data_IF_770303322102
#
_entry.id   IF_770303322102
#
_cell.length_a   1.000
_cell.length_b   1.000
_cell.length_c   1.000
_cell.angle_alpha   90.00
_cell.angle_beta   90.00
_cell.angle_gamma   90.00
#
_symmetry.space_group_name_H-M   'P 1'
#
loop_
_entity.id
_entity.type
_entity.pdbx_description
1 polymer ?
#
# COMPACT_ATOMS: atom_id res chain seq x y z
N UNK A 1 5.85 2.94 14.88
CA UNK A 1 5.45 3.32 13.79
C UNK A 1 6.63 4.28 13.03
N UNK A 2 6.83 4.36 11.82
CA UNK A 2 7.44 5.34 11.01
C UNK A 2 6.48 6.28 10.73
N UNK A 3 6.86 7.45 10.57
CA UNK A 3 5.35 8.82 10.07
C UNK A 3 7.03 9.74 9.35
N UNK A 4 6.71 9.11 7.84
CA UNK A 4 7.52 10.17 6.73
C UNK A 4 6.58 11.50 6.87
N UNK A 5 7.56 12.52 6.65
CA UNK A 5 7.04 13.96 6.89
C UNK A 5 7.06 14.28 5.09
N UNK A 6 7.42 13.33 4.20
CA UNK A 6 7.14 14.04 2.94
C UNK A 6 6.08 12.23 2.33
N UNK A 7 5.19 13.45 1.56
CA UNK A 7 4.07 12.21 1.13
C UNK A 7 4.74 12.05 -0.75
N UNK A 8 5.00 10.18 -0.84
CA UNK A 8 5.75 10.36 -2.35
C UNK A 8 4.67 9.58 -3.33
N UNK A 9 3.43 9.34 -3.09
CA UNK A 9 2.58 8.60 -4.21
C UNK A 9 1.95 9.90 -4.81
N UNK A 10 2.23 10.64 -4.85
CA UNK A 10 2.04 12.02 -6.17
C UNK A 10 3.49 11.93 -6.81
N UNK A 11 4.40 12.09 -6.65
CA UNK A 11 5.89 12.51 -7.15
C UNK A 11 6.18 10.76 -8.40
N UNK A 12 5.70 9.14 -7.71
CA UNK A 12 5.40 8.32 -8.19
C UNK A 12 4.66 8.49 -9.28
N UNK A 13 3.33 9.17 -8.98
CA UNK A 13 2.25 9.10 -10.40
C UNK A 13 2.23 10.56 -10.97
N UNK A 14 3.24 11.53 -11.07
CA UNK A 14 3.63 12.30 -11.70
C UNK A 14 4.58 11.98 -13.12
N UNK A 15 5.26 10.56 -12.90
CA UNK A 15 5.85 9.90 -13.35
C UNK A 15 5.25 9.66 -15.11
N UNK A 16 5.96 9.64 -15.61
CA UNK A 16 5.37 9.43 -17.36
C UNK A 16 5.15 8.44 -17.57
N UNK A 17 6.00 7.26 -17.02
CA UNK A 17 5.47 5.89 -16.75
C UNK A 17 4.14 5.15 -16.30
N UNK A 18 4.22 5.70 -15.17
CA UNK A 18 2.52 6.00 -14.31
C UNK A 18 1.67 6.25 -14.72
N UNK A 19 1.89 6.32 -16.51
CA UNK A 19 0.24 6.73 -16.84
C UNK A 19 -1.05 5.78 -16.79
N UNK A 20 -0.75 4.60 -16.77
CA UNK A 20 -2.12 3.31 -16.56
C UNK A 20 -1.99 3.80 -15.46
N UNK A 21 -1.48 3.47 -14.18
CA UNK A 21 -1.72 3.54 -12.67
C UNK A 21 -2.84 4.64 -12.55
N UNK A 22 -2.22 5.88 -13.19
CA UNK A 22 -3.29 7.43 -12.91
C UNK A 22 -4.78 7.07 -13.63
N UNK A 23 -4.32 6.14 -15.09
CA UNK A 23 -6.19 6.06 -15.52
C UNK A 23 -6.77 5.05 -14.85
N UNK A 24 -6.34 3.66 -14.32
CA UNK A 24 -6.54 3.23 -13.49
C UNK A 24 -7.36 3.55 -12.07
N UNK A 25 -6.37 4.24 -11.54
CA UNK A 25 -7.04 5.19 -10.41
C UNK A 25 -8.25 6.09 -10.81
N UNK A 26 -8.15 6.46 -12.15
CA UNK A 26 -9.62 7.22 -12.06
C UNK A 26 -11.02 6.84 -12.22
N UNK A 27 -10.70 5.29 -12.56
CA UNK A 27 -11.87 4.55 -12.97
C UNK A 27 -12.59 4.38 -11.68
N UNK A 28 -11.55 3.65 -10.50
CA UNK A 28 -12.45 3.58 -9.42
C UNK A 28 -13.13 3.87 -8.51
N UNK A 29 -13.74 3.33 -7.58
CA UNK A 29 -14.71 4.19 -6.91
C UNK A 29 -14.10 5.34 -5.78
N UNK A 30 -14.48 5.94 -5.37
CA UNK A 30 -14.12 6.80 -4.01
C UNK A 30 -13.41 6.19 -3.09
N UNK A 31 -13.67 4.90 -2.89
CA UNK A 31 -12.88 4.31 -1.47
C UNK A 31 -11.79 3.30 -2.32
N UNK A 32 -12.19 2.40 -3.05
CA UNK A 32 -11.45 1.80 -3.62
C UNK A 32 -10.26 2.69 -4.04
N UNK A 33 -10.59 4.21 -4.83
CA UNK A 33 -9.39 4.80 -5.42
C UNK A 33 -8.65 5.23 -3.58
N UNK A 34 -8.87 5.67 -2.80
CA UNK A 34 -8.37 6.01 -1.53
C UNK A 34 -7.33 4.39 -1.12
N UNK A 35 -7.98 3.84 -0.74
CA UNK A 35 -6.91 2.09 -0.84
C UNK A 35 -5.69 2.24 -1.51
N UNK A 36 -6.30 2.25 -2.94
CA UNK A 36 -5.18 2.06 -3.85
C UNK A 36 -4.08 3.14 -4.09
N UNK A 37 -4.25 4.49 -3.31
CA UNK A 37 -3.35 5.92 -3.25
C UNK A 37 -2.73 5.47 -2.19
N UNK A 38 -3.49 4.60 -0.85
CA UNK A 38 -2.18 4.75 0.37
C UNK A 38 -1.96 3.58 -0.14
N UNK A 39 -2.03 2.29 -0.57
CA UNK A 39 -0.86 1.10 -1.11
C UNK A 39 -0.13 1.55 -1.98
N UNK A 40 -0.38 2.27 -2.82
CA UNK A 40 1.28 3.10 -3.54
C UNK A 40 1.67 3.54 -2.80
N UNK A 41 1.61 4.57 -1.91
CA UNK A 41 2.24 5.65 -0.86
C UNK A 41 2.90 4.18 0.22
N UNK A 42 2.53 3.39 0.46
CA UNK A 42 3.14 2.35 1.31
C UNK A 42 4.19 1.69 0.90
N UNK A 43 4.00 1.36 -0.79
CA UNK A 43 5.51 1.18 -1.38
C UNK A 43 6.38 2.15 -1.63
N UNK A 44 5.72 3.24 -1.65
CA UNK A 44 7.23 4.16 -2.06
C UNK A 44 7.83 4.34 -0.60
N UNK A 45 7.08 4.35 0.28
CA UNK A 45 7.80 5.08 2.10
C UNK A 45 8.50 3.63 2.24
N UNK A 46 8.31 2.37 2.01
CA UNK A 46 8.65 1.21 2.38
C UNK A 46 10.16 0.95 1.45
N UNK A 47 10.45 1.84 0.63
CA UNK A 47 11.42 1.55 -0.52
C UNK A 47 12.42 2.66 0.25
N UNK A 48 11.80 3.78 0.32
CA UNK A 48 12.74 4.45 0.80
C UNK A 48 13.11 4.78 2.40
N UNK A 49 12.44 4.28 3.36
CA UNK A 49 13.14 3.86 4.37
C UNK A 49 13.73 2.80 4.79
N UNK A 50 13.85 1.60 3.95
CA UNK A 50 14.89 1.00 4.49
C UNK A 50 15.42 0.06 2.59
N UNK A 51 16.60 0.60 2.21
CA UNK A 51 17.00 -0.19 0.86
C UNK A 51 17.03 -1.57 0.83
N UNK A 52 17.20 -2.52 1.72
CA UNK A 52 16.90 -3.46 1.91
C UNK A 52 15.23 -4.32 1.11
N UNK A 53 14.23 -3.15 1.16
CA UNK A 53 12.91 -3.74 0.22
C UNK A 53 13.01 -3.19 -1.04
N UNK A 54 12.10 -4.03 -2.10
CA UNK A 54 12.07 -3.92 -3.01
C UNK A 54 10.69 -4.07 -3.63
N UNK A 55 9.65 -3.32 -2.47
CA UNK A 55 8.25 -3.70 -2.27
C UNK A 55 7.33 -3.80 -3.84
N UNK A 56 6.78 -4.46 -4.27
CA UNK A 56 6.18 -5.06 -5.12
C UNK A 56 4.24 -5.02 -5.21
N UNK A 57 3.90 -4.82 -3.99
CA UNK A 57 2.52 -5.08 -4.10
C UNK A 57 2.27 -5.38 -2.67
N UNK A 58 0.86 -4.68 -2.13
CA UNK A 58 0.55 -4.52 -1.00
C UNK A 58 -0.94 -4.90 -0.66
N UNK A 59 -1.44 -6.10 0.02
CA UNK A 59 -3.01 -6.60 0.30
C UNK A 59 -2.86 -5.90 1.46
N UNK A 60 -3.97 -5.19 1.18
CA UNK A 60 -4.46 -4.17 3.01
C UNK A 60 -5.05 -5.10 3.41
N UNK A 61 -5.86 -6.11 3.32
CA UNK A 61 -6.39 -7.15 4.39
C UNK A 61 -6.28 -8.55 4.44
N UNK A 62 -4.77 -8.65 4.55
CA UNK A 62 -4.07 -10.19 4.47
C UNK A 62 -4.68 -11.03 6.02
N UNK A 63 -4.31 -10.23 6.92
CA UNK A 63 -4.95 -10.57 8.39
C UNK A 63 -6.09 -9.76 9.15
N UNK A 64 -6.69 -8.89 9.09
CA UNK A 64 -7.63 -7.94 8.83
C UNK A 64 -7.92 -7.15 8.17
N UNK A 65 -9.61 -6.76 7.89
CA UNK A 65 -9.48 -5.97 6.57
C UNK A 65 -9.78 -4.73 7.00
N UNK A 66 -9.15 -3.79 5.92
CA UNK A 66 -8.87 -2.41 5.90
C UNK A 66 -10.20 -1.86 6.25
N UNK A 67 -9.78 -0.67 6.82
CA UNK A 67 -11.69 0.54 7.29
C UNK A 67 -10.83 1.92 6.45
N UNK A 68 -11.87 2.14 5.87
CA UNK A 68 -12.56 3.71 4.84
C UNK A 68 -13.54 4.78 6.03
N UNK A 69 -12.53 5.43 5.98
CA UNK A 69 -13.68 6.51 7.06
C UNK A 69 -13.47 7.66 6.49
N UNK A 70 -14.46 8.67 6.00
CA UNK A 70 -14.25 9.93 5.53
C UNK A 70 -13.12 10.08 4.61
N UNK A 71 -11.84 10.25 5.39
CA UNK A 71 -11.03 10.76 4.40
C UNK A 71 -9.44 9.91 4.81
N UNK A 72 -9.04 8.99 5.57
CA UNK A 72 -8.60 8.04 6.24
C UNK A 72 -9.06 6.51 5.64
N UNK A 73 -7.67 5.76 5.35
CA UNK A 73 -7.46 4.62 5.42
C UNK A 73 -6.57 3.89 6.32
N UNK A 74 -7.30 3.02 7.43
CA UNK A 74 -6.65 1.86 8.05
C UNK A 74 -6.61 0.79 7.99
N UNK A 75 -5.15 0.47 7.92
CA UNK A 75 -5.21 -1.41 7.58
C UNK A 75 -4.39 -1.76 8.69
N UNK A 76 -4.73 -2.53 9.78
CA UNK A 76 -3.80 -3.29 10.27
C UNK A 76 -3.41 -4.55 10.61
N UNK A 77 -3.39 -4.81 9.04
CA UNK A 77 -3.44 -6.41 8.62
C UNK A 77 -3.09 -6.90 7.69
N UNK A 78 -2.48 -5.47 6.87
CA UNK A 78 -2.05 -5.97 5.73
C UNK A 78 -0.69 -6.53 5.52
N UNK A 79 -0.35 -6.87 4.27
CA UNK A 79 1.07 -7.44 3.84
C UNK A 79 1.21 -6.52 2.42
N UNK A 80 3.13 -6.96 2.78
CA UNK A 80 3.36 -6.09 1.79
C UNK A 80 4.51 -7.13 0.91
N UNK A 81 4.56 -7.68 -0.53
CA UNK A 81 5.50 -8.34 -0.78
C UNK A 81 6.74 -7.72 -1.06
N UNK A 82 8.19 -8.18 -0.89
CA UNK A 82 9.17 -7.81 -1.40
C UNK A 82 10.57 -9.02 -1.69
N UNK A 83 10.87 -9.44 -2.68
CA UNK A 83 11.54 -10.26 -3.21
C UNK A 83 11.12 -11.62 -2.79
N UNK A 84 10.26 -11.82 -3.63
CA UNK A 84 9.21 -13.58 -3.48
C UNK A 84 8.72 -13.27 -1.94
N UNK A 85 9.29 -12.56 -0.50
CA UNK A 85 8.81 -12.92 0.86
C UNK A 85 7.69 -11.95 0.66
N UNK A 86 6.58 -12.17 1.71
CA UNK A 86 5.80 -11.64 2.19
C UNK A 86 5.72 -10.66 3.86
N UNK A 87 5.97 -10.19 4.07
CA UNK A 87 5.88 -9.29 5.08
C UNK A 87 4.55 -8.56 5.87
N UNK A 88 4.83 -8.50 6.95
CA UNK A 88 3.55 -7.76 7.93
C UNK A 88 3.63 -6.51 7.38
N UNK A 89 2.17 -5.13 7.55
CA UNK A 89 2.29 -4.36 7.53
C UNK A 89 0.93 -3.87 8.40
N UNK A 90 1.03 -2.76 8.69
CA UNK A 90 0.46 -1.94 9.30
C UNK A 90 0.39 -0.75 8.87
N UNK A 91 -0.69 0.36 8.77
CA UNK A 91 -0.49 1.72 7.86
C UNK A 91 -1.88 2.62 8.25
N UNK A 92 -1.84 3.63 9.00
CA UNK A 92 -2.86 5.09 8.51
C UNK A 92 -2.08 5.63 7.66
N UNK A 93 -3.47 6.61 7.12
CA UNK A 93 -3.24 7.29 5.32
C UNK A 93 -4.46 8.07 5.37
N UNK A 94 -4.12 9.30 5.36
CA UNK A 94 -5.09 10.54 5.70
C UNK A 94 -5.07 10.85 3.96
N UNK A 95 -6.27 11.27 3.44
CA UNK A 95 -6.04 11.55 2.11
C UNK A 95 -6.33 13.30 2.21
N UNK A 96 -6.54 13.85 1.29
CA UNK A 96 -6.95 15.34 0.89
C UNK A 96 -7.35 15.39 -0.14
N UNK A 97 -8.12 16.50 -0.73
CA UNK A 97 -8.31 17.03 -2.34
C UNK A 97 -9.32 15.87 -2.47
N UNK A 98 -10.74 15.10 -1.53
CA UNK A 98 -11.37 14.87 -1.96
C UNK A 98 -10.91 12.98 -2.21
N UNK A 99 -9.79 12.92 -1.11
CA UNK A 99 -9.27 11.19 -1.70
C UNK A 99 -8.58 11.18 -2.24
N UNK A 100 -8.03 12.50 -3.50
CA UNK A 100 -7.13 12.29 -4.25
C UNK A 100 -5.44 12.39 -4.29
N UNK A 101 -5.42 12.86 -2.61
CA UNK A 101 -3.59 13.17 -2.22
C UNK A 101 -3.62 12.32 -1.23
N UNK A 102 -2.69 12.23 -0.59
CA UNK A 102 -2.07 11.67 0.55
C UNK A 102 -1.61 12.78 1.35
N UNK A 103 -1.80 13.08 2.38
CA UNK A 103 -1.47 14.02 3.42
C UNK A 103 -1.16 13.78 4.52
N UNK A 104 -0.79 12.52 5.02
CA UNK A 104 -0.10 11.99 5.57
C UNK A 104 -0.05 10.46 5.76
N UNK A 105 0.85 9.97 6.66
CA UNK A 105 0.97 8.61 6.20
C UNK A 105 1.45 8.01 7.62
N UNK A 106 1.77 7.12 8.14
CA UNK A 106 2.53 6.37 9.14
C UNK A 106 2.49 4.62 9.07
N UNK A 107 3.15 4.25 8.84
CA UNK A 107 3.39 2.53 8.92
C UNK A 107 4.08 1.74 9.81
N UNK A 108 4.26 0.37 9.60
CA UNK A 108 4.66 -0.43 10.55
C UNK A 108 5.18 -1.81 9.48
N UNK A 109 6.51 -2.20 9.66
CA UNK A 109 6.98 -3.07 8.79
C UNK A 109 6.93 -4.22 10.17
N UNK A 110 6.58 -5.51 9.89
CA UNK A 110 6.35 -6.60 10.61
C UNK A 110 7.36 -7.78 9.95
N UNK A 111 7.43 -8.78 10.80
CA UNK A 111 8.03 -9.68 10.44
C UNK A 111 7.47 -10.23 9.26
N UNK A 112 8.68 -11.54 8.33
CA UNK A 112 8.22 -11.99 7.02
C UNK A 112 6.84 -12.71 7.68
N UNK A 113 6.30 -13.15 6.66
CA UNK A 113 4.65 -14.06 6.93
C UNK A 113 5.17 -15.33 6.15
N UNK A 114 5.05 -16.23 6.88
CA UNK A 114 5.57 -18.03 6.35
C UNK A 114 4.96 -18.51 4.95
N UNK A 115 5.53 -18.60 4.24
CA UNK A 115 5.01 -19.34 3.27
C UNK A 115 3.51 -20.55 3.47
N UNK A 116 3.46 -21.05 4.23
CA UNK A 116 2.50 -22.02 4.47
C UNK A 116 1.24 -21.44 4.80
N UNK A 117 1.12 -20.07 5.24
CA UNK A 117 0.40 -19.32 5.47
C UNK A 117 -0.45 -18.51 4.09
N UNK A 118 0.32 -17.89 3.04
CA UNK A 118 0.20 -17.52 1.87
C UNK A 118 -1.12 -17.78 1.37
N UNK A 119 -1.57 -18.74 1.66
CA UNK A 119 -2.67 -19.65 0.60
C UNK A 119 -4.00 -18.78 1.49
N UNK A 120 -3.95 -19.07 3.09
CA UNK A 120 -5.13 -18.85 3.74
C UNK A 120 -5.26 -17.32 3.96
N UNK A 121 -3.71 -16.34 4.09
CA UNK A 121 -4.25 -15.22 3.76
C UNK A 121 -4.41 -14.56 2.29
N UNK A 122 -4.72 -14.95 1.33
CA UNK A 122 -5.12 -14.54 0.10
C UNK A 122 -3.64 -13.64 -0.65
N UNK A 123 -2.59 -14.26 0.14
CA UNK A 123 -1.44 -13.93 -0.96
C UNK A 123 -0.67 -14.62 -1.71
N UNK A 124 -0.60 -13.77 -3.20
CA UNK A 124 -0.55 -15.03 -4.27
C UNK A 124 1.13 -15.28 -3.92
N UNK A 125 1.38 -16.44 -4.76
CA UNK A 125 3.11 -16.90 -4.88
C UNK A 125 3.85 -16.84 -6.35
N UNK A 126 2.74 -16.28 -7.16
CA UNK A 126 3.42 -16.07 -8.75
C UNK A 126 3.35 -14.61 -8.95
N UNK A 127 4.19 -13.82 -9.96
CA UNK A 127 3.50 -12.61 -10.17
C UNK A 127 2.33 -11.98 -10.19
N UNK A 128 2.42 -10.94 -9.21
CA UNK A 128 1.14 -10.22 -8.78
C UNK A 128 -0.31 -10.83 -9.65
N UNK A 129 -1.49 -10.85 -9.85
CA UNK A 129 -2.55 -11.52 -9.82
C UNK A 129 -2.68 -10.74 -11.33
N UNK A 130 -2.56 -11.72 -12.35
CA UNK A 130 -3.33 -11.51 -13.92
C UNK A 130 -4.92 -11.69 -13.53
#
# INVERSE_FOLDING_TARGET
>A
MVAPTVMLSQKALADPRSRQARTSLATLDGSERMVQLCNLEALEQIHAWNAGFDPELVVPYATRNETVSAATVTAEGAAFRSHDAWYGLSFECRLGGGGRQVVAFRFHVGDAIPPARWADLGLPSGPGLD
#
